data_IF_873265290055
#
_entry.id   IF_873265290055
#
_cell.length_a   1.000
_cell.length_b   1.000
_cell.length_c   1.000
_cell.angle_alpha   90.00
_cell.angle_beta   90.00
_cell.angle_gamma   90.00
#
_symmetry.space_group_name_H-M   'P 1'
#
loop_
_entity.id
_entity.type
_entity.pdbx_description
1 polymer ?
#
# COMPACT_ATOMS: atom_id res chain seq x y z
N UNK A 1 -47.69 -34.75 -36.97
CA UNK A 1 -46.33 -35.10 -36.71
C UNK A 1 -45.62 -33.79 -35.99
N UNK A 2 -45.67 -33.53 -35.58
CA UNK A 2 -44.70 -32.45 -34.87
C UNK A 2 -43.10 -32.87 -34.09
N UNK A 3 -41.91 -32.41 -34.29
CA UNK A 3 -40.87 -32.66 -34.37
C UNK A 3 -40.73 -31.73 -33.11
N UNK A 4 -40.13 -31.92 -31.31
CA UNK A 4 -39.28 -30.93 -30.72
C UNK A 4 -37.76 -30.46 -31.12
N UNK A 5 -38.13 -28.57 -31.48
CA UNK A 5 -36.73 -28.13 -31.34
C UNK A 5 -36.41 -28.65 -29.90
N UNK A 6 -34.62 -28.58 -29.50
CA UNK A 6 -33.99 -28.44 -28.84
C UNK A 6 -33.45 -27.22 -28.46
N UNK A 7 -34.23 -26.65 -27.57
CA UNK A 7 -33.83 -25.70 -26.72
C UNK A 7 -32.18 -25.31 -26.57
N UNK A 8 -31.57 -25.55 -26.58
CA UNK A 8 -30.00 -25.14 -26.37
C UNK A 8 -29.91 -23.58 -25.59
N UNK A 9 -29.99 -24.18 -23.68
CA UNK A 9 -29.83 -23.35 -22.66
C UNK A 9 -28.53 -22.61 -22.59
N UNK A 10 -28.15 -21.27 -22.62
CA UNK A 10 -27.27 -20.50 -22.37
C UNK A 10 -26.23 -21.01 -21.61
N UNK A 11 -26.51 -21.98 -20.58
CA UNK A 11 -25.55 -22.91 -19.63
C UNK A 11 -24.48 -23.44 -20.72
N UNK A 12 -24.72 -24.19 -21.50
CA UNK A 12 -24.18 -25.37 -22.65
C UNK A 12 -23.20 -24.21 -23.52
N UNK A 13 -23.64 -22.85 -24.18
CA UNK A 13 -22.96 -22.17 -24.73
C UNK A 13 -21.86 -21.69 -23.86
N UNK A 14 -22.10 -21.49 -22.60
CA UNK A 14 -20.95 -20.32 -21.35
C UNK A 14 -20.18 -21.71 -20.92
N UNK A 15 -20.27 -22.83 -20.87
CA UNK A 15 -19.72 -24.43 -20.38
C UNK A 15 -18.57 -24.16 -21.60
N UNK A 16 -18.81 -24.33 -22.67
CA UNK A 16 -17.95 -24.85 -23.84
C UNK A 16 -16.55 -23.25 -23.77
N UNK A 17 -16.94 -22.08 -23.62
CA UNK A 17 -16.05 -20.91 -23.69
C UNK A 17 -15.70 -21.40 -22.09
N UNK A 18 -16.03 -21.71 -21.03
CA UNK A 18 -15.04 -21.64 -19.75
C UNK A 18 -14.12 -23.18 -19.91
N UNK A 19 -14.51 -24.19 -20.40
CA UNK A 19 -13.37 -24.93 -20.72
C UNK A 19 -12.23 -24.59 -21.60
N UNK A 20 -12.86 -23.47 -23.05
CA UNK A 20 -11.64 -23.69 -23.96
C UNK A 20 -10.91 -22.46 -23.07
N UNK A 21 -11.23 -21.53 -22.39
CA UNK A 21 -10.23 -20.52 -21.71
C UNK A 21 -9.79 -21.19 -20.56
N UNK A 22 -10.04 -22.20 -19.65
CA UNK A 22 -9.46 -22.93 -18.42
C UNK A 22 -8.41 -23.44 -19.37
N UNK A 23 -8.76 -24.08 -21.00
CA UNK A 23 -7.53 -25.04 -21.58
C UNK A 23 -6.46 -23.69 -22.12
N UNK A 24 -6.66 -22.81 -22.69
CA UNK A 24 -5.77 -21.55 -22.76
C UNK A 24 -5.18 -21.31 -21.75
N UNK A 25 -5.95 -20.66 -20.22
CA UNK A 25 -4.72 -20.38 -19.17
C UNK A 25 -4.09 -21.31 -18.59
N UNK A 26 -4.09 -22.78 -18.48
CA UNK A 26 -3.08 -23.94 -18.30
C UNK A 26 -2.14 -23.69 -19.40
N UNK A 27 -1.99 -23.70 -21.01
CA UNK A 27 -1.26 -23.61 -21.88
C UNK A 27 -0.28 -22.46 -21.61
N UNK A 28 -0.41 -21.28 -21.17
CA UNK A 28 0.09 -19.92 -20.50
C UNK A 28 0.87 -20.16 -19.50
N UNK A 29 0.31 -20.79 -18.66
CA UNK A 29 0.72 -21.34 -17.75
C UNK A 29 2.33 -21.89 -17.42
N UNK A 30 1.81 -23.37 -18.66
CA UNK A 30 3.21 -23.98 -18.87
C UNK A 30 4.01 -23.33 -19.64
N UNK A 31 3.82 -22.31 -20.65
CA UNK A 31 4.48 -21.79 -21.66
C UNK A 31 5.51 -21.07 -20.48
N UNK A 32 5.07 -20.21 -19.64
CA UNK A 32 5.46 -19.65 -18.79
C UNK A 32 6.13 -20.00 -17.47
N UNK A 33 6.06 -21.45 -17.54
CA UNK A 33 6.79 -21.88 -16.37
C UNK A 33 8.05 -22.33 -16.39
N UNK A 34 8.80 -22.12 -17.54
CA UNK A 34 10.19 -22.28 -17.90
C UNK A 34 10.85 -20.42 -17.99
N UNK A 35 10.47 -19.88 -17.78
CA UNK A 35 10.75 -18.56 -17.72
C UNK A 35 10.71 -17.35 -17.20
N UNK A 36 11.06 -17.15 -15.49
CA UNK A 36 10.41 -16.00 -14.80
C UNK A 36 10.14 -14.98 -15.84
N UNK A 37 8.84 -13.90 -14.81
CA UNK A 37 8.69 -12.92 -15.70
C UNK A 37 9.69 -11.83 -14.91
N UNK A 38 11.01 -11.49 -15.64
CA UNK A 38 11.71 -10.59 -15.56
C UNK A 38 11.12 -9.58 -15.76
N UNK A 39 10.82 -8.52 -14.52
CA UNK A 39 10.82 -7.03 -14.40
C UNK A 39 10.55 -6.66 -16.34
N UNK A 40 9.37 -6.19 -16.47
CA UNK A 40 8.97 -5.23 -17.38
C UNK A 40 9.98 -3.67 -17.46
N UNK A 41 10.84 -3.90 -17.82
CA UNK A 41 11.98 -2.39 -17.87
C UNK A 41 11.61 -2.39 -19.95
N UNK A 42 10.54 -1.31 -20.26
CA UNK A 42 11.45 -1.04 -21.74
C UNK A 42 12.75 -0.54 -21.91
N UNK A 43 13.70 -0.87 -22.74
CA UNK A 43 15.20 -0.08 -22.96
C UNK A 43 14.24 0.23 -24.66
N UNK A 44 15.04 2.30 -24.23
CA UNK A 44 15.23 2.42 -25.80
C UNK A 44 15.48 4.03 -24.92
N UNK A 45 16.94 4.10 -25.06
CA UNK A 45 17.22 5.53 -25.83
C UNK A 45 18.55 5.92 -24.98
N UNK A 46 19.80 5.76 -26.11
CA UNK A 46 21.20 6.53 -26.21
C UNK A 46 22.38 5.94 -25.13
N UNK A 47 23.53 5.87 -25.29
CA UNK A 47 24.80 5.35 -24.84
C UNK A 47 25.48 6.80 -24.92
N UNK A 48 25.19 7.54 -23.74
CA UNK A 48 25.82 8.52 -22.43
C UNK A 48 26.95 7.99 -22.16
N UNK A 49 28.26 8.73 -22.76
CA UNK A 49 29.36 7.85 -22.40
C UNK A 49 29.69 8.27 -20.87
N UNK A 50 29.64 7.41 -19.75
CA UNK A 50 29.70 7.60 -18.72
C UNK A 50 30.77 8.58 -17.99
N UNK A 51 30.52 9.42 -18.03
CA UNK A 51 31.85 10.34 -17.04
C UNK A 51 32.42 9.31 -15.88
N UNK A 52 33.75 9.49 -15.90
CA UNK A 52 34.14 8.54 -15.10
C UNK A 52 34.28 9.19 -13.82
N UNK A 53 33.70 8.87 -12.83
CA UNK A 53 33.07 9.38 -11.95
C UNK A 53 34.92 9.42 -11.11
N UNK A 54 35.20 10.72 -10.92
CA UNK A 54 36.84 10.83 -9.89
C UNK A 54 36.33 10.17 -8.95
N UNK A 55 37.25 9.30 -8.78
CA UNK A 55 37.74 9.08 -7.22
C UNK A 55 37.66 10.23 -6.04
N UNK A 56 36.94 9.71 -4.85
CA UNK A 56 36.91 10.58 -3.54
C UNK A 56 38.92 10.76 -3.70
N UNK A 57 39.26 11.30 -3.82
CA UNK A 57 40.62 12.10 -2.80
C UNK A 57 40.90 12.15 -1.46
N UNK A 58 41.30 10.84 -0.97
CA UNK A 58 40.82 11.26 0.36
C UNK A 58 42.54 11.39 1.04
N UNK A 59 41.76 12.70 1.46
CA UNK A 59 42.99 13.57 2.53
C UNK A 59 44.04 12.56 3.53
N UNK A 60 44.94 13.06 3.23
CA UNK A 60 46.20 12.21 3.60
C UNK A 60 46.05 12.69 5.55
N UNK A 61 46.26 11.38 5.92
CA UNK A 61 45.57 11.45 7.36
C UNK A 61 46.90 11.54 8.06
N UNK A 62 48.22 11.94 7.79
CA UNK A 62 48.90 12.80 8.51
C UNK A 62 48.79 13.65 8.69
N UNK A 63 48.22 14.33 7.72
CA UNK A 63 48.21 16.20 7.91
C UNK A 63 46.81 16.49 8.51
N UNK A 64 45.87 15.63 8.91
CA UNK A 64 44.34 15.43 9.71
C UNK A 64 44.58 15.64 11.50
N UNK A 65 46.28 15.19 11.74
CA UNK A 65 46.60 15.45 12.83
C UNK A 65 46.90 16.63 13.79
N UNK A 66 47.68 17.51 12.57
CA UNK A 66 48.04 18.82 12.55
C UNK A 66 47.23 19.50 13.49
N UNK A 67 46.56 19.93 14.52
CA UNK A 67 46.32 21.08 15.71
C UNK A 67 46.75 22.32 15.33
N UNK A 68 45.89 22.98 14.51
CA UNK A 68 45.95 24.30 14.49
C UNK A 68 45.58 24.98 15.74
N UNK A 69 46.36 25.70 15.62
CA UNK A 69 45.70 26.87 16.95
C UNK A 69 44.74 27.90 16.05
N UNK A 70 43.39 27.81 16.01
CA UNK A 70 42.99 28.50 15.74
C UNK A 70 42.53 29.11 16.66
N UNK A 71 42.77 30.66 17.00
CA UNK A 71 42.48 31.65 17.67
C UNK A 71 41.12 31.77 17.35
N UNK A 72 40.12 31.23 17.74
CA UNK A 72 38.85 31.75 18.21
C UNK A 72 38.50 32.61 18.89
N UNK A 73 38.48 33.80 18.15
CA UNK A 73 37.98 35.13 19.12
C UNK A 73 36.37 34.41 19.33
N UNK A 74 36.37 35.01 20.80
CA UNK A 74 34.88 34.09 21.25
C UNK A 74 33.99 35.34 20.81
N UNK A 75 33.07 35.32 19.57
CA UNK A 75 32.00 36.51 19.91
C UNK A 75 31.23 36.04 21.03
N UNK A 76 31.17 36.97 22.07
CA UNK A 76 29.93 37.10 22.54
C UNK A 76 28.39 37.60 22.10
N UNK A 77 27.45 36.20 21.65
CA UNK A 77 26.42 36.57 20.94
C UNK A 77 25.46 37.14 21.79
N UNK A 78 25.13 38.62 21.18
CA UNK A 78 23.96 39.50 21.99
C UNK A 78 22.97 38.29 21.65
N UNK A 79 22.05 38.42 22.74
CA UNK A 79 20.70 37.61 22.55
C UNK A 79 19.94 38.14 21.78
N UNK A 80 19.85 37.40 20.68
CA UNK A 80 18.43 37.80 19.64
C UNK A 80 17.49 36.27 20.41
N UNK A 81 16.28 37.41 20.33
CA UNK A 81 15.16 37.00 20.84
C UNK A 81 14.28 36.15 19.27
N UNK A 82 15.37 34.85 19.39
CA UNK A 82 14.93 33.33 18.63
C UNK A 82 13.92 33.64 18.17
N UNK A 83 12.90 34.18 16.64
CA UNK A 83 11.67 33.39 16.51
C UNK A 83 12.18 31.49 16.41
N UNK A 84 10.86 30.37 16.92
CA UNK A 84 11.20 29.83 17.17
C UNK A 84 11.92 28.82 16.21
N UNK A 85 12.80 28.73 16.11
CA UNK A 85 13.73 27.38 15.08
C UNK A 85 13.42 26.54 14.66
N UNK A 86 13.05 26.38 13.11
CA UNK A 86 12.18 25.62 12.32
C UNK A 86 12.23 23.92 12.74
N UNK A 87 13.64 23.86 13.49
CA UNK A 87 14.01 22.68 13.66
C UNK A 87 13.25 22.12 15.07
N UNK A 88 13.20 23.00 16.04
CA UNK A 88 12.47 22.70 17.38
C UNK A 88 11.08 22.51 17.46
N UNK A 89 10.33 23.44 16.13
CA UNK A 89 9.01 23.27 15.93
C UNK A 89 8.62 21.51 15.47
N UNK A 90 9.58 21.17 14.74
CA UNK A 90 9.76 19.98 13.65
C UNK A 90 9.80 18.69 15.01
N UNK A 91 10.62 18.74 16.02
CA UNK A 91 10.86 18.28 17.06
C UNK A 91 9.43 18.17 18.24
N UNK A 92 8.74 19.17 18.35
CA UNK A 92 7.63 19.22 18.77
C UNK A 92 6.29 18.38 18.47
N UNK A 93 6.17 18.59 17.05
CA UNK A 93 5.50 17.74 16.32
C UNK A 93 5.78 16.74 16.19
N UNK A 94 6.81 16.17 16.28
CA UNK A 94 7.54 14.35 16.14
C UNK A 94 6.96 13.94 17.72
N UNK A 95 7.12 14.59 18.28
CA UNK A 95 7.09 14.00 19.97
C UNK A 95 5.35 14.25 20.29
N UNK A 96 4.43 15.05 20.11
CA UNK A 96 3.27 15.02 19.92
C UNK A 96 2.54 13.91 18.84
N UNK A 97 3.19 13.81 17.84
CA UNK A 97 2.65 12.52 17.11
C UNK A 97 2.95 11.53 17.42
N UNK A 98 4.34 11.13 18.48
CA UNK A 98 4.64 10.14 19.21
C UNK A 98 3.36 9.89 20.18
N UNK A 99 3.28 11.15 21.25
CA UNK A 99 1.58 10.63 21.81
C UNK A 99 0.96 10.43 21.64
N UNK A 100 0.16 11.24 20.51
CA UNK A 100 -1.36 10.17 20.20
C UNK A 100 -0.86 9.00 19.51
N UNK A 101 0.26 8.64 19.28
CA UNK A 101 0.05 7.12 18.07
C UNK A 101 0.35 6.37 19.28
N UNK A 102 0.82 6.41 20.68
CA UNK A 102 0.63 5.49 21.89
C UNK A 102 -0.80 5.71 22.52
N UNK A 103 -1.17 6.50 22.56
CA UNK A 103 -2.83 6.86 23.08
C UNK A 103 -3.90 5.98 21.91
N UNK A 104 -3.85 6.20 20.79
CA UNK A 104 -4.61 5.18 19.80
C UNK A 104 -4.36 4.09 20.14
N UNK A 105 -2.71 3.57 19.71
CA UNK A 105 -2.67 1.94 20.26
C UNK A 105 -2.86 1.72 21.55
N UNK A 106 -3.10 2.15 22.78
CA UNK A 106 -3.51 1.53 23.57
C UNK A 106 -5.22 1.60 23.54
N UNK A 107 -5.98 2.42 23.31
CA UNK A 107 -7.08 2.80 23.09
C UNK A 107 -7.63 1.03 22.16
N UNK A 108 -7.02 1.24 20.98
CA UNK A 108 -6.93 0.04 19.89
C UNK A 108 -7.11 -0.90 20.81
N UNK A 109 -6.08 -1.81 21.35
CA UNK A 109 -5.95 -2.61 21.93
C UNK A 109 -6.73 -3.38 23.24
N UNK A 110 -7.37 -1.96 23.81
CA UNK A 110 -8.39 -2.65 24.59
C UNK A 110 -9.86 -2.42 23.86
N UNK A 111 -9.64 -1.90 22.62
CA UNK A 111 -11.01 -2.42 21.55
C UNK A 111 -10.98 -3.97 21.07
N UNK A 112 -9.59 -4.17 20.86
CA UNK A 112 -9.83 -5.85 20.29
C UNK A 112 -9.64 -6.72 21.39
N UNK A 113 -9.22 -6.37 22.84
CA UNK A 113 -9.11 -7.24 24.15
C UNK A 113 -10.98 -7.18 24.89
N UNK A 114 -11.39 -6.18 23.90
CA UNK A 114 -13.60 -5.95 23.93
C UNK A 114 -13.64 -7.37 23.33
N UNK A 115 -13.26 -7.10 21.78
CA UNK A 115 -13.75 -8.24 20.97
C UNK A 115 -13.37 -9.42 20.97
N UNK A 116 -12.10 -9.88 21.36
CA UNK A 116 -11.52 -11.01 21.58
C UNK A 116 -12.75 -11.66 23.11
N UNK A 117 -12.82 -10.74 24.34
CA UNK A 117 -13.88 -11.57 24.97
C UNK A 117 -15.47 -11.84 24.77
N UNK A 118 -16.05 -10.66 23.41
CA UNK A 118 -17.17 -10.92 22.95
C UNK A 118 -17.31 -12.22 22.01
N UNK A 119 -16.33 -12.31 20.89
CA UNK A 119 -15.95 -13.14 20.47
C UNK A 119 -16.40 -14.62 20.66
N UNK A 120 -16.04 -15.27 21.97
CA UNK A 120 -16.31 -16.83 21.99
C UNK A 120 -17.42 -17.44 22.13
N UNK A 121 -18.20 -16.09 21.68
CA UNK A 121 -19.79 -17.05 21.74
C UNK A 121 -20.48 -16.58 20.11
N UNK A 122 -20.03 -16.47 19.40
CA UNK A 122 -20.19 -16.44 17.90
C UNK A 122 -19.53 -17.01 16.71
N UNK A 123 -20.05 -18.81 17.15
CA UNK A 123 -20.15 -19.41 16.32
C UNK A 123 -21.23 -19.52 15.71
N UNK A 124 -21.33 -19.42 14.01
CA UNK A 124 -21.87 -19.50 12.94
C UNK A 124 -23.19 -18.24 12.76
N UNK A 125 -23.70 -18.09 11.31
CA UNK A 125 -23.77 -19.21 9.94
C UNK A 125 -22.90 -18.28 8.77
N UNK A 126 -22.58 -19.06 7.90
CA UNK A 126 -21.96 -18.63 6.39
C UNK A 126 -23.41 -18.48 6.39
N UNK A 127 -23.78 -17.72 5.60
CA UNK A 127 -25.10 -17.78 4.13
C UNK A 127 -25.91 -16.99 4.54
N UNK A 128 -26.00 -15.75 4.16
CA UNK A 128 -27.00 -14.63 4.73
C UNK A 128 -26.04 -13.02 4.23
N UNK A 129 -26.79 -12.46 2.77
CA UNK A 129 -26.13 -11.52 2.25
C UNK A 129 -26.71 -10.33 2.71
N UNK A 130 -26.47 -8.94 3.02
CA UNK A 130 -26.43 -8.30 4.01
C UNK A 130 -27.66 -7.69 2.84
N UNK A 131 -28.59 -8.19 4.36
CA UNK A 131 -29.74 -7.19 4.44
C UNK A 131 -29.63 -6.05 4.66
N UNK A 132 -29.81 -4.64 3.33
CA UNK A 132 -30.36 -3.77 3.22
C UNK A 132 -31.17 -3.03 4.30
N UNK A 133 -30.82 -2.28 4.69
CA UNK A 133 -32.29 -1.63 5.81
C UNK A 133 -32.61 -0.75 5.30
N UNK A 134 -32.46 -0.07 4.26
CA UNK A 134 -33.24 0.85 3.23
C UNK A 134 -32.25 2.55 3.57
N UNK A 135 -31.52 2.35 5.22
CA UNK A 135 -30.71 3.29 4.99
C UNK A 135 -28.88 3.37 5.23
N UNK A 136 -28.66 4.18 3.86
CA UNK A 136 -27.16 3.64 2.86
C UNK A 136 -26.35 4.10 3.79
N UNK A 137 -26.70 4.75 4.74
CA UNK A 137 -25.36 5.54 5.16
C UNK A 137 -25.07 4.92 6.66
N UNK A 138 -26.45 3.96 7.07
CA UNK A 138 -26.07 3.27 8.06
C UNK A 138 -25.78 1.39 7.73
N UNK A 139 -26.10 1.24 6.63
CA UNK A 139 -25.37 0.03 5.35
C UNK A 139 -24.07 -0.12 5.65
N UNK A 140 -23.52 1.43 4.77
CA UNK A 140 -22.05 1.31 4.75
C UNK A 140 -21.26 1.62 5.88
N UNK A 141 -21.74 2.36 6.41
CA UNK A 141 -20.87 2.31 7.92
C UNK A 141 -20.65 0.55 8.81
N UNK A 142 -21.77 -0.19 8.10
CA UNK A 142 -22.05 -1.26 9.21
C UNK A 142 -21.08 -2.27 8.21
N UNK A 143 -20.98 -1.84 7.06
CA UNK A 143 -20.46 -2.80 5.76
C UNK A 143 -18.72 -2.18 5.89
N UNK A 144 -18.71 -1.22 6.64
CA UNK A 144 -16.81 -0.72 6.70
C UNK A 144 -16.61 -1.32 8.03
N UNK A 145 -17.37 -1.80 8.61
CA UNK A 145 -16.98 -2.14 10.23
C UNK A 145 -16.54 -3.48 10.01
N UNK A 146 -17.30 -4.55 9.00
CA UNK A 146 -16.78 -5.25 8.72
C UNK A 146 -15.35 -5.54 8.09
N UNK A 147 -14.62 -6.59 7.78
CA UNK A 147 -13.17 -6.60 7.63
C UNK A 147 -13.15 -6.69 6.48
N UNK A 148 -14.35 -7.75 5.27
CA UNK A 148 -14.32 -8.03 4.53
C UNK A 148 -15.02 -6.72 3.81
N UNK A 149 -16.03 -5.22 4.46
CA UNK A 149 -16.22 -3.92 3.71
C UNK A 149 -15.21 -3.60 3.68
N UNK A 150 -14.40 -3.40 4.41
CA UNK A 150 -13.11 -2.48 4.22
C UNK A 150 -12.16 -3.13 2.75
N UNK A 151 -12.00 -4.06 2.64
CA UNK A 151 -11.87 -5.06 1.25
C UNK A 151 -12.09 -4.70 -0.01
N UNK A 152 -13.60 -4.37 0.35
CA UNK A 152 -14.47 -4.11 -0.73
C UNK A 152 -14.42 -2.24 -1.10
N UNK A 153 -14.64 -1.62 -0.11
CA UNK A 153 -14.19 0.27 0.02
C UNK A 153 -12.82 0.29 -0.37
N UNK A 154 -11.75 -0.24 -0.42
CA UNK A 154 -10.42 -0.66 -1.19
C UNK A 154 -10.83 -0.48 -2.34
N UNK A 155 -11.13 -1.77 -3.10
CA UNK A 155 -11.16 -2.16 -4.26
C UNK A 155 -12.28 -1.15 -5.21
N UNK A 156 -13.06 -0.73 -4.41
CA UNK A 156 -14.11 0.22 -5.59
C UNK A 156 -13.05 1.18 -5.44
N UNK A 157 -12.39 1.75 -4.25
CA UNK A 157 -11.59 3.05 -4.30
C UNK A 157 -10.49 2.60 -5.47
N UNK A 158 -9.80 2.00 -5.39
CA UNK A 158 -8.66 1.28 -6.55
C UNK A 158 -8.97 1.38 -7.87
N UNK A 159 -10.79 1.09 -8.10
CA UNK A 159 -11.18 0.60 -9.27
C UNK A 159 -11.49 2.35 -9.77
N UNK A 160 -12.07 3.11 -8.86
CA UNK A 160 -12.58 4.96 -9.38
C UNK A 160 -11.40 5.31 -9.94
N UNK A 161 -10.09 5.54 -8.69
CA UNK A 161 -9.12 6.24 -8.91
C UNK A 161 -7.90 5.64 -9.72
N UNK A 162 -8.64 4.49 -11.14
CA UNK A 162 -7.68 3.97 -11.60
C UNK A 162 -7.29 5.14 -12.52
N UNK A 163 -6.47 5.80 -13.52
CA UNK A 163 -6.03 6.99 -14.00
C UNK A 163 -6.59 6.23 -15.70
N UNK A 164 -7.27 7.17 -16.07
CA UNK A 164 -7.73 6.78 -17.13
C UNK A 164 -6.66 6.90 -18.42
N UNK A 165 -5.57 7.75 -18.30
CA UNK A 165 -4.98 7.21 -19.46
C UNK A 165 -4.36 6.19 -20.13
N UNK A 166 -4.20 5.17 -19.23
CA UNK A 166 -3.69 4.15 -19.50
C UNK A 166 -4.30 2.95 -20.11
N UNK A 167 -5.08 3.07 -21.60
CA UNK A 167 -5.43 2.15 -22.09
C UNK A 167 -5.64 3.06 -23.24
#
# INVERSE_FOLDING_TARGET
>A
MSRPEKIKTKETIMAGDLEDFLRRAAQRRQANAGNPPAAARPAAAQPAVPEQRKRPQYSNHRTERMIREVEEEIYVAEVVEDEPSPWQERQRKIEEAKRAAAEAESMAAKAMDKVKKSGAQASHPLDGGPQMTGNVAADLIRLLHSPQGVQQAVLLREILDRPIDRW
#
